data_IF_765135098390
#
_entry.id   IF_765135098390
#
_cell.length_a   1.000
_cell.length_b   1.000
_cell.length_c   1.000
_cell.angle_alpha   90.00
_cell.angle_beta   90.00
_cell.angle_gamma   90.00
#
_symmetry.space_group_name_H-M   'P 1'
#
loop_
_entity.id
_entity.type
_entity.pdbx_description
1 polymer ?
#
# COMPACT_ATOMS: atom_id res chain seq x y z
N UNK A 1 8.63 -22.90 -8.33
CA UNK A 1 9.45 -22.30 -7.61
C UNK A 1 8.83 -21.11 -8.19
N UNK A 2 8.05 -20.30 -7.75
CA UNK A 2 7.94 -18.76 -7.54
C UNK A 2 7.27 -18.34 -6.90
N UNK A 3 8.06 -16.98 -6.64
CA UNK A 3 7.38 -15.69 -6.30
C UNK A 3 6.20 -14.57 -7.43
N UNK A 4 4.90 -14.64 -6.54
CA UNK A 4 3.57 -13.77 -7.17
C UNK A 4 4.56 -12.57 -6.54
N UNK A 5 3.81 -11.13 -7.04
CA UNK A 5 3.42 -10.39 -6.24
C UNK A 5 2.23 -9.42 -6.48
N UNK A 6 1.98 -8.88 -5.34
CA UNK A 6 0.55 -8.45 -5.15
C UNK A 6 1.10 -6.76 -5.15
N UNK A 7 0.24 -6.01 -6.01
CA UNK A 7 0.57 -4.32 -5.85
C UNK A 7 -0.81 -3.71 -5.83
N UNK A 8 -0.53 -2.45 -5.06
CA UNK A 8 -1.50 -1.47 -5.99
C UNK A 8 -1.26 -0.69 -7.24
N UNK A 9 -2.55 -0.24 -8.25
CA UNK A 9 -1.77 0.48 -9.16
C UNK A 9 -2.78 1.96 -9.26
N UNK A 10 -3.42 2.04 -8.42
CA UNK A 10 -4.08 3.34 -8.05
C UNK A 10 -3.09 4.84 -7.03
N UNK A 11 -3.57 5.18 -6.35
CA UNK A 11 -3.07 5.78 -5.63
C UNK A 11 -2.79 5.18 -3.46
N UNK A 12 -2.93 4.13 -3.44
CA UNK A 12 -3.14 3.26 -2.30
C UNK A 12 -4.62 2.86 -2.41
N UNK A 13 -5.02 2.35 -1.15
CA UNK A 13 -5.97 2.07 -0.58
C UNK A 13 -6.89 0.92 -1.62
N UNK A 14 -6.33 0.38 -2.43
CA UNK A 14 -7.38 -0.43 -3.50
C UNK A 14 -7.64 -1.39 -2.19
N UNK A 15 -7.71 -2.03 -1.59
CA UNK A 15 -7.95 -3.24 -0.80
C UNK A 15 -7.44 -4.22 -0.66
N UNK A 16 -5.72 -4.22 -1.00
CA UNK A 16 -4.49 -4.90 -0.95
C UNK A 16 -4.70 -6.36 0.08
N UNK A 17 -5.12 -5.78 1.37
CA UNK A 17 -4.76 -6.49 2.35
C UNK A 17 -5.96 -7.74 2.17
N UNK A 18 -7.28 -7.75 1.84
CA UNK A 18 -8.46 -8.57 1.66
C UNK A 18 -8.02 -9.57 0.85
N UNK A 19 -7.23 -8.90 -0.24
CA UNK A 19 -7.05 -9.93 -1.61
C UNK A 19 -5.99 -11.13 -0.72
N UNK A 20 -4.51 -10.42 -0.13
CA UNK A 20 -3.61 -10.87 0.65
C UNK A 20 -4.58 -12.16 1.41
N UNK A 21 -5.08 -11.84 2.01
CA UNK A 21 -5.92 -12.66 3.11
C UNK A 21 -6.33 -13.96 2.40
N UNK A 22 -7.54 -13.34 1.47
CA UNK A 22 -8.13 -14.61 0.51
C UNK A 22 -7.22 -14.91 -0.23
N UNK A 23 -6.46 -15.52 -0.75
CA UNK A 23 -5.21 -15.90 -1.30
C UNK A 23 -3.84 -16.49 -0.58
N UNK A 24 -3.80 -16.82 0.74
CA UNK A 24 -2.42 -16.39 1.43
C UNK A 24 -2.65 -17.62 1.45
N UNK A 25 -4.13 -19.11 1.56
CA UNK A 25 -3.91 -20.45 1.73
C UNK A 25 -2.87 -21.01 0.66
N UNK A 26 -2.93 -20.21 -0.52
CA UNK A 26 -2.60 -20.87 -1.36
C UNK A 26 -0.51 -20.78 -1.58
N UNK A 27 -0.37 -19.77 -0.04
CA UNK A 27 1.33 -19.63 -0.42
C UNK A 27 2.08 -20.24 1.03
N UNK A 28 2.91 -20.44 0.87
CA UNK A 28 3.71 -20.70 2.12
C UNK A 28 4.62 -19.59 3.06
N UNK A 29 4.58 -18.58 2.00
CA UNK A 29 5.36 -17.11 3.15
C UNK A 29 4.64 -16.32 1.98
N UNK A 30 4.55 -15.03 3.02
CA UNK A 30 3.55 -13.47 2.69
C UNK A 30 4.96 -12.54 3.33
N UNK A 31 5.07 -11.69 2.04
CA UNK A 31 6.48 -10.88 2.35
C UNK A 31 6.56 -9.56 1.99
N UNK A 32 6.50 -8.52 3.06
CA UNK A 32 6.07 -7.30 2.73
C UNK A 32 7.68 -7.07 2.07
N UNK A 33 7.45 -6.09 1.30
CA UNK A 33 8.90 -5.94 0.55
C UNK A 33 9.11 -4.10 0.57
N UNK A 34 7.91 -3.39 1.35
CA UNK A 34 8.41 -1.94 1.10
C UNK A 34 7.35 -1.09 2.18
N UNK A 35 7.63 0.09 2.31
CA UNK A 35 7.01 1.13 3.51
C UNK A 35 6.91 0.74 4.54
N UNK A 36 5.96 1.31 5.29
CA UNK A 36 6.10 1.00 7.05
C UNK A 36 4.76 1.17 7.26
N UNK A 37 4.47 1.92 8.73
CA UNK A 37 3.48 1.63 9.28
C UNK A 37 2.77 3.05 8.85
N UNK A 38 2.87 4.20 7.56
CA UNK A 38 1.39 4.24 7.09
C UNK A 38 0.60 3.82 6.07
N UNK A 39 0.82 2.44 6.13
CA UNK A 39 -0.34 1.48 5.41
C UNK A 39 -1.10 1.05 6.54
N UNK A 40 -2.17 0.99 5.60
CA UNK A 40 -3.47 0.35 6.58
C UNK A 40 -3.88 -0.83 6.17
N UNK A 41 -4.04 -1.84 6.05
CA UNK A 41 -4.14 -2.89 5.26
C UNK A 41 -5.44 -3.72 6.31
N UNK A 42 -6.68 -3.51 6.01
CA UNK A 42 -7.80 -3.61 6.49
C UNK A 42 -8.72 -4.96 6.10
N UNK A 43 -8.64 -6.08 7.15
CA UNK A 43 -8.91 -7.61 6.94
C UNK A 43 -10.48 -7.58 7.58
N UNK A 44 -11.39 -8.04 7.14
CA UNK A 44 -12.15 -8.56 7.43
C UNK A 44 -12.89 -10.21 7.25
N UNK A 45 -13.04 -10.52 8.27
CA UNK A 45 -12.88 -11.87 8.05
C UNK A 45 -14.39 -12.38 9.49
N UNK A 46 -15.12 -13.27 9.08
CA UNK A 46 -16.03 -13.71 10.47
C UNK A 46 -16.68 -12.57 11.15
N UNK A 47 -17.06 -11.73 10.50
CA UNK A 47 -17.61 -10.45 11.49
C UNK A 47 -16.33 -9.58 12.38
N UNK A 48 -14.88 -9.81 12.41
CA UNK A 48 -14.28 -8.84 12.90
C UNK A 48 -13.44 -8.22 11.95
N UNK A 49 -12.61 -6.98 12.05
CA UNK A 49 -12.36 -6.31 11.58
C UNK A 49 -11.08 -5.67 12.65
N UNK A 50 -9.63 -6.13 11.58
CA UNK A 50 -8.68 -5.27 11.84
C UNK A 50 -7.36 -4.75 10.95
N UNK A 51 -7.25 -3.90 11.38
CA UNK A 51 -6.12 -2.89 11.06
C UNK A 51 -4.36 -3.64 10.98
N UNK A 52 -3.60 -3.74 9.79
CA UNK A 52 -2.10 -4.15 9.41
C UNK A 52 -1.69 -3.01 9.28
N UNK A 53 -0.43 -2.84 9.87
CA UNK A 53 0.23 -1.77 9.57
C UNK A 53 1.66 -1.92 8.83
N UNK A 54 2.19 -2.88 9.74
CA UNK A 54 3.59 -3.50 9.12
C UNK A 54 3.64 -4.83 8.64
N UNK A 55 3.04 -5.84 9.80
CA UNK A 55 2.79 -6.79 9.89
C UNK A 55 2.10 -7.38 8.50
N UNK A 56 2.60 -8.71 7.48
CA UNK A 56 1.93 -8.81 6.13
C UNK A 56 0.22 -9.37 6.90
N UNK A 57 -0.72 -9.29 5.94
CA UNK A 57 -2.04 -9.46 5.79
C UNK A 57 -1.94 -11.08 6.09
N UNK A 58 -1.22 -11.95 5.81
CA UNK A 58 -1.23 -13.11 5.96
C UNK A 58 -1.37 -13.99 6.89
N UNK A 59 -1.15 -13.10 8.01
CA UNK A 59 -1.29 -13.42 9.55
C UNK A 59 -2.15 -14.28 10.28
N UNK A 60 -2.89 -14.06 9.72
CA UNK A 60 -4.37 -14.92 10.27
C UNK A 60 -4.46 -16.24 9.83
N UNK A 61 -3.77 -16.72 8.69
CA UNK A 61 -3.95 -18.08 7.95
C UNK A 61 -2.96 -18.73 8.64
N UNK A 62 -3.11 -19.91 9.01
CA UNK A 62 -2.25 -20.77 10.03
C UNK A 62 -0.78 -21.76 9.69
N UNK A 63 -1.00 -21.48 8.35
CA UNK A 63 -0.07 -22.37 7.53
C UNK A 63 1.41 -21.50 7.12
N UNK A 64 0.70 -19.93 6.84
CA UNK A 64 2.30 -19.14 6.12
C UNK A 64 2.64 -18.54 7.32
N UNK A 65 4.11 -18.69 6.64
CA UNK A 65 4.95 -17.88 7.49
C UNK A 65 4.84 -16.24 6.77
N UNK A 66 4.93 -15.16 7.58
CA UNK A 66 5.25 -13.91 7.16
C UNK A 66 6.43 -13.50 7.52
N UNK A 67 7.06 -12.48 6.53
CA UNK A 67 8.31 -12.13 7.07
C UNK A 67 7.78 -10.19 6.42
N UNK A 68 8.55 -9.30 7.30
CA UNK A 68 8.96 -8.32 7.24
C UNK A 68 10.21 -7.96 6.28
N UNK A 69 10.18 -7.43 5.11
CA UNK A 69 11.40 -7.43 4.13
C UNK A 69 12.35 -6.51 4.75
N UNK A 70 13.70 -6.25 4.06
CA UNK A 70 14.73 -5.61 3.51
C UNK A 70 13.94 -3.92 3.77
N UNK A 71 13.17 -4.04 2.81
CA UNK A 71 12.71 -2.61 2.03
C UNK A 71 11.79 -1.85 2.91
N UNK A 72 10.96 -2.49 3.86
CA UNK A 72 10.32 -2.14 5.09
C UNK A 72 10.94 -1.19 5.95
N UNK A 73 10.18 -0.10 6.30
CA UNK A 73 10.65 0.44 7.44
C UNK A 73 9.86 0.63 8.76
N UNK A 74 10.38 0.40 9.73
CA UNK A 74 9.20 -0.39 11.25
C UNK A 74 9.67 0.85 12.05
N UNK A 75 8.78 0.95 12.93
CA UNK A 75 8.19 1.92 13.81
C UNK A 75 8.44 1.12 14.80
N UNK A 76 9.32 0.61 15.97
CA UNK A 76 9.01 -0.08 17.29
C UNK A 76 7.93 0.00 18.45
N UNK A 77 7.62 1.19 18.39
CA UNK A 77 6.54 1.57 19.09
C UNK A 77 4.72 1.40 18.26
N UNK A 78 4.99 1.39 16.81
CA UNK A 78 3.84 1.15 16.11
C UNK A 78 3.78 -0.85 16.23
N UNK A 79 4.89 -0.81 16.04
CA UNK A 79 5.14 -2.46 16.01
C UNK A 79 4.58 -3.31 17.07
N UNK A 80 4.60 -2.88 18.51
CA UNK A 80 4.63 -2.94 19.59
C UNK A 80 2.86 -3.33 19.98
N UNK A 81 2.26 -2.08 19.26
CA UNK A 81 0.52 -1.89 19.67
C UNK A 81 0.17 -2.96 18.60
N UNK A 82 0.88 -3.17 17.49
CA UNK A 82 0.46 -3.86 16.32
C UNK A 82 0.20 -5.93 16.77
N UNK A 83 1.18 -6.14 17.71
CA UNK A 83 1.50 -7.61 18.34
C UNK A 83 0.24 -7.17 19.29
N UNK A 84 0.71 -6.24 20.16
CA UNK A 84 -0.78 -6.60 21.29
C UNK A 84 -2.08 -6.69 20.38
N UNK A 85 -2.53 -5.90 19.62
CA UNK A 85 -3.79 -5.98 19.22
C UNK A 85 -4.02 -7.26 18.02
N UNK A 86 -2.93 -8.19 18.25
CA UNK A 86 -3.24 -9.39 17.57
C UNK A 86 -3.57 -10.33 18.52
N UNK A 87 -3.12 -10.28 19.91
CA UNK A 87 -3.13 -11.43 21.05
C UNK A 87 -4.82 -11.73 21.40
N UNK A 88 -5.45 -11.19 20.91
CA UNK A 88 -7.11 -11.65 20.83
C UNK A 88 -7.30 -12.84 20.17
N UNK A 89 -6.46 -12.86 18.50
CA UNK A 89 -6.65 -13.90 18.38
C UNK A 89 -5.93 -15.05 18.43
N UNK A 90 -5.30 -15.22 19.59
CA UNK A 90 -3.94 -16.57 20.20
C UNK A 90 -3.50 -17.15 19.02
N UNK A 91 -2.87 -15.71 18.24
CA UNK A 91 -1.91 -16.69 16.76
C UNK A 91 -0.41 -16.63 17.51
N UNK A 92 0.30 -17.80 17.41
CA UNK A 92 1.62 -17.39 18.13
C UNK A 92 2.90 -16.86 16.94
N UNK A 93 2.89 -15.36 17.38
CA UNK A 93 3.69 -14.58 16.48
C UNK A 93 4.92 -14.85 16.31
N UNK A 94 5.44 -15.63 17.66
CA UNK A 94 6.91 -15.89 17.35
C UNK A 94 7.39 -16.81 16.29
N UNK A 95 6.48 -17.53 16.40
CA UNK A 95 6.81 -18.77 15.15
C UNK A 95 6.47 -18.48 13.66
N UNK A 96 5.74 -17.37 13.53
CA UNK A 96 4.96 -17.31 12.37
C UNK A 96 5.17 -15.78 11.17
N UNK A 97 6.30 -15.40 12.32
CA UNK A 97 6.63 -13.53 12.20
C UNK A 97 8.04 -13.85 12.04
N UNK A 98 8.78 -13.39 10.90
CA UNK A 98 10.42 -12.90 10.67
C UNK A 98 10.50 -11.55 10.38
N UNK A 99 11.61 -11.23 10.71
CA UNK A 99 12.00 -9.67 10.73
C UNK A 99 13.23 -9.87 10.08
N UNK A 100 13.45 -9.23 8.93
CA UNK A 100 15.21 -8.99 8.39
C UNK A 100 15.64 -7.94 9.08
N UNK A 101 17.20 -8.79 9.48
CA UNK A 101 17.96 -7.85 9.87
C UNK A 101 18.39 -6.64 9.00
N UNK A 102 17.90 -6.59 7.92
CA UNK A 102 18.38 -5.18 6.89
C UNK A 102 17.24 -4.25 7.21
N UNK A 103 16.25 -4.27 7.32
CA UNK A 103 15.18 -3.27 7.89
C UNK A 103 15.43 -2.60 8.39
N UNK A 104 15.21 -1.06 8.14
CA UNK A 104 15.51 0.10 8.80
C UNK A 104 14.33 0.62 9.27
N UNK A 105 15.29 1.03 10.88
CA UNK A 105 14.03 1.48 12.13
C UNK A 105 14.14 2.97 12.16
N UNK A 106 12.45 3.13 12.62
CA UNK A 106 11.95 4.83 12.13
C UNK A 106 12.23 4.97 14.14
N UNK A 107 13.23 6.25 13.95
CA UNK A 107 13.19 6.79 15.15
C UNK A 107 12.38 7.78 15.61
N UNK A 108 12.32 7.98 16.42
CA UNK A 108 11.99 9.06 17.70
C UNK A 108 11.81 10.62 16.67
N UNK A 109 12.74 10.67 16.17
CA UNK A 109 13.28 11.94 15.72
C UNK A 109 13.09 12.03 14.34
N UNK A 110 13.11 10.87 13.20
CA UNK A 110 12.23 10.90 12.31
C UNK A 110 10.93 11.21 12.11
N UNK A 111 9.87 11.41 12.96
CA UNK A 111 9.12 11.62 13.61
C UNK A 111 8.93 13.17 13.49
N UNK A 112 9.98 13.61 14.59
CA UNK A 112 9.63 15.22 14.41
C UNK A 112 10.29 15.86 13.26
N UNK A 113 11.00 15.11 12.40
CA UNK A 113 11.85 15.66 11.07
C UNK A 113 10.71 15.87 10.19
N UNK A 114 10.10 14.70 9.96
CA UNK A 114 8.59 14.75 8.56
C UNK A 114 7.54 16.03 9.36
N UNK A 115 7.15 15.94 11.22
CA UNK A 115 6.05 17.20 11.11
C UNK A 115 6.61 18.26 11.10
N UNK A 116 7.82 18.67 11.39
CA UNK A 116 8.46 19.90 11.27
C UNK A 116 8.82 20.09 9.78
N UNK A 117 9.01 19.47 9.17
CA UNK A 117 9.18 19.58 7.84
C UNK A 117 7.82 19.51 6.42
N UNK A 118 6.97 19.20 7.16
CA UNK A 118 5.59 19.43 6.81
C UNK A 118 4.80 20.53 6.80
N UNK A 119 5.12 21.17 8.76
CA UNK A 119 4.98 21.83 8.73
C UNK A 119 5.39 23.51 8.24
N UNK A 120 6.69 23.79 7.80
CA UNK A 120 7.08 24.46 7.70
C UNK A 120 6.69 24.59 5.68
N UNK A 121 6.27 23.44 5.56
CA UNK A 121 6.14 23.78 4.13
C UNK A 121 4.16 24.79 4.06
N UNK A 122 4.09 25.17 4.69
CA UNK A 122 2.85 25.94 4.41
C UNK A 122 0.96 25.75 3.64
N UNK A 123 1.23 26.10 2.90
CA UNK A 123 0.31 25.46 2.17
C UNK A 123 0.50 24.84 0.71
N UNK A 124 1.97 24.73 0.69
CA UNK A 124 2.67 23.65 0.00
C UNK A 124 2.36 22.15 0.43
N UNK A 125 2.02 21.44 1.59
CA UNK A 125 1.93 20.37 2.48
C UNK A 125 1.51 19.16 1.09
N UNK A 126 2.13 18.45 1.70
CA UNK A 126 2.25 17.06 0.59
C UNK A 126 1.34 16.11 1.37
N UNK A 127 0.85 16.14 2.38
CA UNK A 127 0.04 15.67 3.30
C UNK A 127 0.72 14.30 4.06
N UNK A 128 1.79 14.21 4.55
CA UNK A 128 2.28 13.34 5.25
C UNK A 128 1.47 12.42 6.27
N UNK A 129 1.60 11.15 6.41
CA UNK A 129 1.66 10.50 7.83
C UNK A 129 1.99 10.95 9.23
N UNK A 130 2.88 11.95 9.33
CA UNK A 130 4.09 12.41 10.41
C UNK A 130 4.27 10.83 11.29
N UNK A 131 4.65 9.88 10.27
CA UNK A 131 5.32 8.42 10.70
C UNK A 131 6.71 8.71 10.54
N UNK A 132 7.07 9.44 10.16
CA UNK A 132 8.39 9.68 9.84
C UNK A 132 9.35 8.78 8.40
N UNK A 133 8.03 8.32 7.24
CA UNK A 133 8.70 7.54 6.52
C UNK A 133 9.45 7.76 5.90
N UNK A 134 9.37 9.35 5.07
CA UNK A 134 10.66 10.33 4.52
C UNK A 134 11.68 10.08 4.92
N UNK A 135 11.97 10.77 6.27
CA UNK A 135 13.40 11.11 6.40
C UNK A 135 13.71 9.56 7.32
N UNK A 136 13.08 8.36 7.67
CA UNK A 136 14.10 7.31 7.34
C UNK A 136 14.72 6.98 5.97
N UNK A 137 13.86 7.28 5.12
CA UNK A 137 14.54 6.30 3.93
C UNK A 137 15.78 7.34 3.69
N UNK A 138 15.11 8.60 3.89
CA UNK A 138 16.25 9.86 3.82
C UNK A 138 17.60 9.01 4.62
N UNK A 139 17.66 8.49 5.58
CA UNK A 139 18.80 8.22 6.21
C UNK A 139 18.98 6.64 5.75
N UNK A 140 17.92 5.90 4.99
CA UNK A 140 18.66 4.36 4.85
C UNK A 140 19.29 5.06 3.38
N UNK A 141 19.06 5.56 2.80
CA UNK A 141 19.91 6.10 1.04
C UNK A 141 21.09 7.13 1.50
N UNK A 142 20.68 7.85 2.52
CA UNK A 142 22.36 8.44 3.44
C UNK A 142 23.36 7.64 3.85
N UNK A 143 22.77 6.26 4.31
CA UNK A 143 23.68 5.70 4.75
C UNK A 143 24.20 5.41 5.98
N UNK A 144 22.87 6.47 6.83
CA UNK A 144 22.97 6.84 8.51
C UNK A 144 21.94 5.47 9.03
N UNK A 145 21.21 5.44 8.84
CA UNK A 145 19.88 4.52 9.07
C UNK A 145 20.05 3.62 10.09
N UNK A 146 19.59 3.09 11.15
CA UNK A 146 19.71 2.25 12.22
C UNK A 146 19.08 0.90 11.46
N UNK A 147 19.66 0.07 11.39
CA UNK A 147 19.09 -1.78 10.96
C UNK A 147 18.85 -2.28 12.03
N UNK A 148 17.60 -3.25 12.02
CA UNK A 148 16.71 -4.24 13.04
C UNK A 148 18.02 -4.99 13.04
N UNK A 149 18.95 -4.99 12.59
CA UNK A 149 20.00 -6.34 12.75
C UNK A 149 21.26 -5.55 13.86
N UNK A 150 21.24 -4.28 14.07
CA UNK A 150 22.18 -3.25 14.56
C UNK A 150 21.64 -3.69 16.30
N UNK A 151 19.94 -3.70 16.79
CA UNK A 151 19.91 -3.98 18.00
C UNK A 151 20.05 -5.08 18.85
N UNK A 152 20.89 -6.12 18.45
CA UNK A 152 21.19 -7.29 19.22
C UNK A 152 22.27 -6.59 19.54
N UNK A 153 23.16 -5.79 19.15
CA UNK A 153 24.53 -5.27 19.20
C UNK A 153 24.45 -3.94 20.59
N UNK A 154 25.07 -4.07 21.49
CA UNK A 154 25.44 -3.62 22.74
C UNK A 154 26.09 -1.63 22.11
N UNK A 155 26.30 -1.93 21.10
CA UNK A 155 26.61 -0.51 20.43
C UNK A 155 25.63 0.73 19.81
N UNK A 156 24.88 -0.04 19.27
CA UNK A 156 23.52 0.28 18.67
C UNK A 156 22.78 2.34 19.47
N UNK A 157 23.33 1.94 20.89
CA UNK A 157 22.53 3.14 21.56
C UNK A 157 23.55 4.40 21.37
N UNK A 158 24.95 4.24 20.99
CA UNK A 158 25.82 5.02 20.50
C UNK A 158 25.51 5.64 19.38
N UNK A 159 25.26 4.77 18.62
CA UNK A 159 24.68 5.24 17.14
C UNK A 159 23.57 5.84 17.06
N UNK A 160 22.19 5.67 17.89
CA UNK A 160 20.97 6.56 18.26
C UNK A 160 21.40 7.44 18.87
N UNK A 161 22.12 7.94 19.95
CA UNK A 161 22.57 8.78 20.79
C UNK A 161 23.18 10.22 19.23
N UNK A 162 23.90 9.47 18.42
CA UNK A 162 24.59 10.57 17.74
C UNK A 162 23.68 11.03 16.47
N UNK A 163 22.53 9.85 15.90
CA UNK A 163 21.66 10.09 14.91
C UNK A 163 20.80 11.20 15.75
N UNK A 164 20.26 10.60 16.98
CA UNK A 164 19.44 11.92 17.67
C UNK A 164 20.17 13.18 17.61
N UNK A 165 21.18 13.52 17.98
CA UNK A 165 21.64 14.52 17.88
C UNK A 165 21.97 15.52 16.76
N UNK A 166 22.15 14.60 15.40
CA UNK A 166 22.14 15.19 14.22
C UNK A 166 21.19 15.61 14.04
N UNK A 167 19.79 14.82 13.98
CA UNK A 167 18.65 15.48 13.82
C UNK A 167 17.96 16.61 14.36
N UNK A 168 18.50 16.48 15.70
CA UNK A 168 17.70 17.80 16.70
C UNK A 168 18.82 18.94 15.57
N UNK A 169 19.75 18.51 15.44
CA UNK A 169 20.64 19.83 14.35
C UNK A 169 19.73 20.01 12.98
N UNK A 170 19.13 19.54 12.79
CA UNK A 170 18.21 19.48 11.52
C UNK A 170 16.97 20.28 12.08
N UNK A 171 16.57 19.50 13.09
CA UNK A 171 14.81 20.06 13.31
C UNK A 171 15.38 21.79 14.09
N UNK A 172 16.78 22.35 14.28
CA UNK A 172 16.67 23.53 15.05
C UNK A 172 17.15 24.46 13.45
N UNK A 173 16.84 24.04 12.56
CA UNK A 173 17.17 24.76 11.38
C UNK A 173 15.69 25.27 10.60
N UNK A 174 14.25 24.68 11.04
CA UNK A 174 13.59 25.37 10.82
C UNK A 174 12.43 25.92 12.04
N UNK A 175 11.90 26.98 11.35
CA UNK A 175 10.99 28.09 12.47
C UNK A 175 10.30 27.62 13.07
N UNK A 176 9.49 26.17 12.17
CA UNK A 176 8.32 25.87 12.85
C UNK A 176 8.70 24.88 14.32
N UNK A 177 7.88 25.08 15.44
CA UNK A 177 7.63 24.49 16.24
C UNK A 177 6.94 23.05 15.86
N UNK A 178 6.25 22.07 16.95
CA UNK A 178 5.53 21.22 16.25
C UNK A 178 5.35 21.05 17.85
N UNK A 179 4.16 20.50 18.21
CA UNK A 179 3.77 19.99 19.68
C UNK A 179 3.88 18.21 20.08
N UNK A 180 4.79 17.90 20.00
CA UNK A 180 5.32 16.52 20.18
C UNK A 180 5.95 16.00 21.05
N UNK A 181 6.19 15.25 21.85
CA UNK A 181 6.85 15.21 22.87
C UNK A 181 7.81 14.13 22.34
N UNK A 182 9.17 14.38 22.40
CA UNK A 182 10.32 13.65 22.14
C UNK A 182 10.75 12.54 23.16
N UNK A 183 10.22 12.29 24.44
CA UNK A 183 10.57 11.70 25.73
C UNK A 183 9.58 10.82 26.00
N UNK A 184 7.96 11.34 25.05
CA UNK A 184 7.10 10.35 25.41
C UNK A 184 7.36 8.81 23.79
N UNK A 185 8.06 9.68 22.90
CA UNK A 185 8.08 8.86 21.71
C UNK A 185 9.25 8.16 22.34
N UNK A 186 10.21 8.51 22.64
CA UNK A 186 11.74 7.36 23.39
C UNK A 186 10.98 6.81 23.95
N UNK A 187 10.10 6.57 25.12
CA UNK A 187 9.67 5.67 25.63
C UNK A 187 8.85 4.53 25.23
N UNK A 188 8.51 5.08 24.01
CA UNK A 188 6.94 4.13 23.40
C UNK A 188 8.48 3.26 22.06
N UNK A 189 9.87 4.17 21.85
CA UNK A 189 10.56 3.00 20.87
C UNK A 189 10.98 2.35 21.76
N UNK A 190 11.70 2.33 22.63
CA UNK A 190 12.64 1.58 23.93
C UNK A 190 11.68 0.30 23.82
N UNK A 191 10.03 0.68 24.29
CA UNK A 191 9.61 -0.37 24.75
C UNK A 191 9.64 -1.19 23.36
N UNK A 192 9.18 -0.93 22.37
CA UNK A 192 9.21 -1.34 21.18
C UNK A 192 10.55 -2.28 20.32
N UNK A 193 11.55 -1.99 20.64
CA UNK A 193 12.74 -2.32 20.58
C UNK A 193 12.99 -3.49 21.30
N UNK A 194 12.77 -3.38 22.66
CA UNK A 194 12.69 -4.93 23.51
C UNK A 194 11.76 -5.73 22.99
N UNK A 195 10.70 -5.46 21.92
CA UNK A 195 9.62 -6.66 21.55
C UNK A 195 9.98 -6.93 20.45
N UNK A 196 10.63 -6.07 19.59
CA UNK A 196 11.29 -6.22 18.31
C UNK A 196 12.21 -7.39 18.56
N UNK A 197 12.85 -7.12 19.85
CA UNK A 197 14.08 -8.41 19.97
C UNK A 197 14.05 -9.80 20.19
N UNK A 198 12.81 -10.03 20.61
CA UNK A 198 11.92 -11.10 21.15
C UNK A 198 11.33 -11.74 20.09
N UNK A 199 11.89 -11.28 18.72
CA UNK A 199 11.41 -12.24 17.59
C UNK A 199 12.70 -12.82 16.79
N UNK A 200 12.51 -13.21 15.75
CA UNK A 200 13.16 -14.29 14.53
C UNK A 200 13.78 -13.29 13.39
N UNK A 201 14.92 -12.76 13.91
CA UNK A 201 15.62 -11.28 12.97
C UNK A 201 16.41 -12.81 11.76
N UNK A 202 16.54 -12.56 10.53
CA UNK A 202 16.88 -13.55 9.98
C UNK A 202 17.86 -12.82 8.57
N UNK A 203 18.00 -13.17 7.86
CA UNK A 203 18.96 -13.09 6.78
C UNK A 203 18.00 -13.29 5.42
N UNK A 204 17.12 -12.22 5.47
CA UNK A 204 15.43 -12.39 4.65
C UNK A 204 15.68 -12.81 3.35
N UNK A 205 17.27 -12.09 2.44
CA UNK A 205 17.47 -12.70 0.99
C UNK A 205 17.54 -14.05 0.91
N UNK A 206 18.55 -14.34 2.26
CA UNK A 206 18.79 -15.58 2.51
C UNK A 206 17.70 -17.09 2.06
N UNK A 207 17.07 -16.85 3.23
CA UNK A 207 15.69 -17.55 3.66
C UNK A 207 14.86 -16.93 2.34
N UNK A 208 14.59 -16.38 1.87
CA UNK A 208 12.98 -16.26 0.91
C UNK A 208 14.15 -16.98 -0.55
N UNK A 209 15.19 -17.28 -1.02
CA UNK A 209 15.94 -17.65 -1.81
C UNK A 209 15.86 -19.06 -1.86
N UNK A 210 16.19 -19.84 -0.24
CA UNK A 210 16.14 -20.76 -0.30
C UNK A 210 15.42 -21.48 -0.38
N UNK A 211 14.15 -20.96 -0.01
CA UNK A 211 12.67 -21.38 0.26
C UNK A 211 12.46 -21.46 -1.17
N UNK A 212 12.62 -20.42 -2.33
CA UNK A 212 12.34 -20.77 -3.69
C UNK A 212 12.53 -21.71 -4.31
N UNK A 213 14.26 -22.24 -3.80
CA UNK A 213 15.24 -23.54 -4.03
C UNK A 213 14.30 -25.03 -3.80
N UNK A 214 13.53 -24.77 -2.62
CA UNK A 214 13.09 -25.92 -1.88
C UNK A 214 11.69 -25.75 -2.25
N UNK A 215 11.42 -25.01 -3.44
CA UNK A 215 9.74 -24.91 -4.34
C UNK A 215 8.83 -24.96 -3.49
N UNK A 216 9.01 -23.67 -2.28
CA UNK A 216 8.22 -22.93 -1.74
C UNK A 216 7.15 -21.79 -2.67
N UNK A 217 6.07 -21.92 -2.30
CA UNK A 217 5.28 -20.43 -3.03
C UNK A 217 5.34 -19.36 -2.37
N UNK A 218 5.74 -18.28 -2.61
CA UNK A 218 5.75 -16.85 -1.78
C UNK A 218 5.31 -15.88 -2.76
N UNK A 219 4.46 -15.01 -1.61
CA UNK A 219 3.47 -13.90 -1.80
C UNK A 219 4.17 -12.61 -1.88
N UNK A 220 4.82 -11.76 -1.55
CA UNK A 220 5.48 -10.57 -2.05
C UNK A 220 4.00 -9.85 -2.12
N UNK A 221 4.23 -9.00 -1.08
CA UNK A 221 2.63 -7.81 -0.79
C UNK A 221 3.25 -6.86 -0.35
N UNK A 222 2.95 -5.54 -1.96
CA UNK A 222 2.98 -4.39 -1.54
C UNK A 222 1.97 -3.29 -0.87
N UNK A 223 2.54 -2.18 -0.31
CA UNK A 223 1.71 -1.44 0.48
C UNK A 223 1.92 0.00 -0.53
N UNK A 224 0.92 1.13 -0.27
CA UNK A 224 0.66 2.14 -1.17
C UNK A 224 0.12 1.53 -2.25
N UNK A 225 0.31 2.39 -3.60
CA UNK A 225 0.28 2.18 -4.88
C UNK A 225 1.25 2.81 -5.57
N UNK A 226 1.03 2.51 -7.09
CA UNK A 226 1.91 2.52 -8.21
C UNK A 226 2.35 3.62 -8.67
N UNK A 227 1.36 4.53 -8.32
CA UNK A 227 0.82 5.83 -8.12
C UNK A 227 1.30 7.19 -7.14
N UNK A 228 1.84 6.29 -6.09
CA UNK A 228 2.47 6.85 -4.84
C UNK A 228 4.01 6.28 -4.78
N UNK A 229 4.37 5.88 -6.12
CA UNK A 229 6.47 5.12 -6.30
C UNK A 229 6.88 6.50 -6.32
N UNK A 230 8.19 6.52 -5.29
CA UNK A 230 9.17 7.58 -5.37
C UNK A 230 9.72 8.10 -7.26
N UNK A 231 9.49 6.92 -7.94
CA UNK A 231 10.66 7.05 -9.07
C UNK A 231 9.05 7.64 -10.08
N UNK A 232 8.21 6.71 -10.02
CA UNK A 232 7.09 6.68 -11.30
C UNK A 232 5.89 7.07 -11.09
N UNK A 233 5.39 7.96 -9.79
CA UNK A 233 3.90 8.35 -9.61
C UNK A 233 4.45 9.96 -9.74
N UNK A 234 3.25 10.52 -8.64
CA UNK A 234 3.05 11.50 -8.58
C UNK A 234 3.68 13.05 -8.26
N UNK A 235 5.21 12.85 -8.45
CA UNK A 235 5.87 13.25 -7.32
C UNK A 235 5.40 15.02 -7.28
N UNK A 236 5.64 15.61 -6.61
CA UNK A 236 6.30 14.99 -5.20
C UNK A 236 5.37 14.44 -4.09
N UNK A 237 4.04 14.24 -4.83
CA UNK A 237 2.93 14.08 -3.62
C UNK A 237 2.83 11.96 -4.16
N UNK A 238 4.05 11.42 -3.39
CA UNK A 238 4.21 9.98 -3.35
C UNK A 238 4.89 9.71 -2.44
N UNK A 239 4.53 8.51 -1.71
CA UNK A 239 5.66 7.61 -0.71
C UNK A 239 7.41 7.84 -1.07
N UNK A 240 8.02 7.59 0.20
CA UNK A 240 9.51 7.30 0.01
C UNK A 240 9.79 5.95 -0.75
N UNK A 241 9.18 5.43 -0.72
CA UNK A 241 9.72 3.92 -1.02
C UNK A 241 9.09 3.36 -2.43
N UNK A 242 9.45 2.65 -3.30
CA UNK A 242 9.58 1.68 -4.47
C UNK A 242 8.21 1.57 -4.59
N UNK A 243 7.18 1.37 -5.01
CA UNK A 243 5.97 0.46 -4.89
C UNK A 243 5.61 -0.52 -5.93
N UNK A 244 6.45 0.04 -6.88
CA UNK A 244 6.40 -0.94 -7.59
C UNK A 244 7.24 -2.29 -7.91
N UNK A 245 6.77 -3.23 -8.74
CA UNK A 245 7.07 -4.55 -9.22
C UNK A 245 8.84 -4.51 -8.77
N UNK A 246 9.78 -3.41 -9.08
CA UNK A 246 10.96 -3.63 -8.95
C UNK A 246 11.41 -3.64 -7.52
N UNK A 247 10.74 -2.44 -6.96
CA UNK A 247 10.67 -2.26 -5.25
C UNK A 247 11.07 -3.90 -4.77
N UNK A 248 10.47 -4.88 -5.38
CA UNK A 248 10.16 -5.82 -4.42
C UNK A 248 11.39 -6.47 -4.87
N UNK A 249 11.87 -6.76 -5.85
CA UNK A 249 13.43 -7.07 -6.23
C UNK A 249 14.30 -6.69 -4.72
N UNK A 250 14.60 -5.73 -4.76
CA UNK A 250 15.00 -4.78 -3.86
C UNK A 250 14.80 -4.98 -2.86
N UNK A 251 14.04 -4.97 -2.25
CA UNK A 251 12.81 -4.48 -0.77
C UNK A 251 12.85 -6.26 -0.69
N UNK A 252 13.36 -7.28 -0.68
CA UNK A 252 13.38 -8.50 -0.73
C UNK A 252 14.77 -9.54 -0.93
N UNK A 253 15.59 -8.54 -1.83
CA UNK A 253 16.44 -9.59 -1.92
C UNK A 253 16.00 -10.76 -2.99
N UNK A 254 15.37 -10.53 -3.62
CA UNK A 254 15.09 -12.22 -4.61
C UNK A 254 15.34 -11.38 -5.85
N UNK A 255 15.94 -12.24 -6.81
CA UNK A 255 15.93 -11.56 -8.07
C UNK A 255 14.89 -11.71 -9.42
N UNK A 256 14.89 -10.45 -10.52
CA UNK A 256 13.43 -10.57 -10.74
C UNK A 256 12.65 -11.84 -11.79
N UNK A 257 13.92 -12.46 -12.04
CA UNK A 257 13.76 -14.15 -13.03
C UNK A 257 12.44 -14.94 -12.43
N UNK A 258 12.88 -14.58 -10.48
CA UNK A 258 11.83 -15.84 -10.09
C UNK A 258 10.56 -15.00 -10.01
N UNK A 259 10.16 -13.77 -10.28
CA UNK A 259 8.37 -13.12 -10.16
C UNK A 259 8.15 -14.19 -11.29
N UNK A 260 7.20 -14.38 -11.10
CA UNK A 260 6.32 -15.04 -11.76
C UNK A 260 4.82 -14.55 -12.54
N UNK A 261 4.55 -14.05 -11.22
CA UNK A 261 2.92 -13.50 -11.81
C UNK A 261 2.81 -12.21 -10.78
N UNK A 262 2.31 -11.20 -11.45
CA UNK A 262 2.18 -9.52 -10.94
C UNK A 262 1.06 -9.32 -10.62
N UNK A 263 0.00 -9.56 -9.70
CA UNK A 263 -0.98 -9.24 -9.58
C UNK A 263 -1.36 -7.77 -9.41
N UNK A 264 -2.03 -7.31 -9.96
CA UNK A 264 -2.62 -5.68 -9.80
C UNK A 264 -4.00 -5.33 -9.44
N UNK A 265 -3.96 -4.45 -8.45
CA UNK A 265 -5.15 -4.59 -7.47
C UNK A 265 -5.31 -3.20 -7.83
N UNK A 266 -6.96 -2.67 -8.10
CA UNK A 266 -7.32 -2.06 -8.83
C UNK A 266 -8.70 -1.42 -7.93
N UNK A 267 -9.43 -0.16 -7.93
CA UNK A 267 -10.79 -0.27 -7.33
C UNK A 267 -11.51 -0.05 -8.39
N UNK A 268 -12.93 -0.40 -9.02
CA UNK A 268 -13.23 -0.06 -9.98
C UNK A 268 -14.19 1.46 -10.10
N UNK A 269 -13.73 2.46 -9.23
CA UNK A 269 -13.46 3.66 -9.43
C UNK A 269 -11.90 4.30 -8.60
N UNK A 270 -11.66 6.15 -8.42
CA UNK A 270 -10.46 5.86 -8.14
C UNK A 270 -10.32 6.93 -6.91
N UNK A 271 -9.52 6.70 -6.01
CA UNK A 271 -9.88 7.15 -4.38
C UNK A 271 -8.10 7.94 -4.39
N UNK A 272 -7.61 9.11 -3.62
CA UNK A 272 -6.61 9.63 -3.39
C UNK A 272 -6.79 10.26 -1.74
N UNK A 273 -6.05 9.77 -1.38
CA UNK A 273 -5.94 10.77 -0.01
C UNK A 273 -4.57 11.33 0.20
N UNK A 274 -4.90 12.81 0.98
CA UNK A 274 -3.91 14.30 0.30
C UNK A 274 -3.47 14.59 -0.47
N UNK A 275 -3.02 15.70 -0.60
CA UNK A 275 -2.40 16.62 -1.74
C UNK A 275 -2.43 15.68 -3.02
N UNK A 276 -2.32 16.66 -4.22
CA UNK A 276 -1.80 16.40 -5.68
C UNK A 276 -2.49 15.93 -6.40
N UNK A 277 -2.35 15.65 -8.06
CA UNK A 277 -3.20 15.50 -9.51
C UNK A 277 -3.89 14.53 -8.86
N UNK A 278 -5.50 15.00 -9.59
CA UNK A 278 -6.49 13.62 -9.48
C UNK A 278 -7.33 14.50 -11.05
N UNK A 279 -7.21 13.52 -12.29
CA UNK A 279 -8.13 13.99 -12.96
C UNK A 279 -8.64 13.64 -13.17
N UNK A 280 -9.90 12.74 -12.88
CA UNK A 280 -10.96 11.96 -12.81
C UNK A 280 -11.91 12.57 -11.36
N UNK A 281 -11.05 13.52 -10.46
CA UNK A 281 -12.00 13.27 -9.23
C UNK A 281 -13.10 14.28 -9.35
N UNK A 282 -14.03 14.33 -8.60
CA UNK A 282 -15.59 14.55 -8.62
C UNK A 282 -15.84 15.15 -7.69
N UNK A 283 -16.25 16.77 -7.60
CA UNK A 283 -16.59 17.62 -6.86
C UNK A 283 -18.28 17.60 -6.75
N UNK A 284 -19.01 17.06 -6.95
CA UNK A 284 -20.51 16.90 -6.62
C UNK A 284 -20.89 15.40 -6.15
N UNK A 285 -22.88 15.44 -5.95
CA UNK A 285 -22.89 14.55 -5.09
C UNK A 285 -22.70 12.97 -5.68
N UNK A 286 -22.49 12.71 -6.62
CA UNK A 286 -21.93 11.64 -7.20
C UNK A 286 -20.18 10.82 -6.10
N UNK A 287 -19.59 11.84 -6.60
CA UNK A 287 -18.44 11.80 -5.57
C UNK A 287 -18.75 11.39 -3.91
N UNK A 288 -19.35 12.10 -3.49
CA UNK A 288 -20.02 12.11 -2.28
C UNK A 288 -21.01 10.55 -1.90
N UNK A 289 -21.58 10.40 -2.67
CA UNK A 289 -22.40 9.18 -2.46
C UNK A 289 -21.23 7.95 -3.30
N UNK A 290 -20.46 7.86 -3.97
CA UNK A 290 -19.05 7.07 -3.71
C UNK A 290 -18.12 6.74 -2.00
N UNK A 291 -17.99 8.29 -2.10
CA UNK A 291 -17.27 8.00 -0.89
C UNK A 291 -18.19 7.36 0.71
N UNK A 292 -19.44 7.72 0.31
CA UNK A 292 -20.13 7.00 2.32
C UNK A 292 -20.16 5.88 1.46
N UNK A 293 -20.99 5.54 0.66
CA UNK A 293 -20.98 4.01 0.29
C UNK A 293 -19.96 3.41 0.23
N UNK A 294 -18.91 3.82 -0.40
CA UNK A 294 -17.70 2.91 -0.32
C UNK A 294 -16.98 3.08 1.49
N UNK A 295 -17.27 4.08 2.41
CA UNK A 295 -16.61 4.01 3.53
C UNK A 295 -15.02 4.44 3.34
N UNK A 296 -15.01 5.43 2.50
CA UNK A 296 -13.83 5.94 1.91
C UNK A 296 -13.30 7.32 2.73
N UNK A 297 -12.86 6.78 4.03
CA UNK A 297 -12.04 7.78 4.75
C UNK A 297 -10.97 6.52 5.41
N UNK A 298 -9.68 7.06 5.85
CA UNK A 298 -8.47 6.50 6.09
C UNK A 298 -8.68 5.92 7.44
N UNK A 299 -8.38 4.83 6.80
CA UNK A 299 -8.00 3.43 8.20
C UNK A 299 -7.42 4.26 9.53
N UNK A 300 -6.33 5.38 9.12
CA UNK A 300 -5.99 5.76 10.44
C UNK A 300 -5.74 6.64 10.77
N UNK A 301 -6.28 7.90 9.70
CA UNK A 301 -6.31 9.58 10.33
C UNK A 301 -7.91 9.94 10.18
N UNK A 302 -8.45 8.99 9.75
CA UNK A 302 -10.34 9.46 9.34
C UNK A 302 -10.69 10.40 8.75
N UNK A 303 -8.93 10.48 7.50
CA UNK A 303 -9.07 11.57 6.68
C UNK A 303 -10.80 11.22 5.45
N UNK A 304 -11.01 12.16 4.76
CA UNK A 304 -11.49 11.75 3.50
C UNK A 304 -10.81 11.41 2.22
N UNK A 305 -11.16 10.31 2.02
CA UNK A 305 -10.54 10.68 0.39
C UNK A 305 -11.39 10.84 -0.56
N UNK A 306 -10.18 11.58 -1.14
CA UNK A 306 -11.15 12.23 -2.45
C UNK A 306 -11.67 10.94 -3.54
N UNK A 307 -12.56 11.15 -4.01
CA UNK A 307 -13.26 10.06 -5.05
C UNK A 307 -13.45 10.77 -5.99
N UNK A 308 -13.33 9.77 -6.94
CA UNK A 308 -13.23 10.04 -8.81
C UNK A 308 -13.48 9.02 -9.40
N UNK A 309 -14.16 9.36 -10.91
CA UNK A 309 -14.44 8.11 -11.75
C UNK A 309 -13.14 7.16 -12.43
N UNK A 310 -13.27 5.93 -12.80
CA UNK A 310 -12.34 5.12 -13.30
C UNK A 310 -11.52 6.01 -13.80
N UNK A 311 -9.95 5.99 -13.80
CA UNK A 311 -9.03 6.65 -14.58
C UNK A 311 -8.07 5.11 -15.38
N UNK A 312 -8.57 5.29 -16.72
CA UNK A 312 -8.18 4.20 -17.11
C UNK A 312 -6.46 4.58 -17.97
N UNK A 313 -6.39 5.57 -18.52
CA UNK A 313 -4.99 5.99 -18.84
C UNK A 313 -3.77 5.96 -17.62
N UNK A 314 -4.25 6.41 -16.26
CA UNK A 314 -3.31 6.05 -15.15
C UNK A 314 -3.22 4.47 -14.91
N UNK A 315 -4.60 3.14 -15.21
CA UNK A 315 -4.79 2.06 -15.08
C UNK A 315 -3.51 1.44 -16.01
N UNK A 316 -3.68 2.33 -17.11
CA UNK A 316 -2.79 1.31 -18.37
C UNK A 316 -0.88 1.78 -17.94
N UNK A 317 -1.00 3.13 -17.78
CA UNK A 317 0.11 3.20 -17.14
C UNK A 317 1.04 2.34 -16.11
N UNK A 318 -0.01 2.62 -15.23
CA UNK A 318 0.39 1.62 -13.97
C UNK A 318 0.88 -0.20 -14.09
N UNK A 319 -0.07 -0.33 -14.90
CA UNK A 319 -0.29 -2.10 -15.67
C UNK A 319 1.70 -1.89 -16.23
N UNK A 320 1.92 -1.40 -17.28
CA UNK A 320 2.80 -1.37 -18.39
C UNK A 320 3.95 -1.46 -16.89
N UNK A 321 4.01 -0.52 -16.28
CA UNK A 321 5.49 0.10 -15.33
C UNK A 321 5.99 -0.92 -14.62
N UNK A 322 4.88 -1.80 -14.14
CA UNK A 322 4.34 -2.92 -13.71
C UNK A 322 4.90 -4.16 -13.89
N UNK A 323 4.61 -4.56 -14.75
CA UNK A 323 4.39 -5.61 -16.07
C UNK A 323 3.22 -6.80 -15.72
N UNK A 324 1.91 -6.32 -15.14
CA UNK A 324 1.29 -6.84 -14.29
C UNK A 324 0.31 -7.69 -15.43
N UNK A 325 0.38 -9.36 -14.82
CA UNK A 325 0.06 -10.58 -15.59
C UNK A 325 -1.22 -10.56 -15.74
N UNK A 326 -2.06 -10.31 -13.97
CA UNK A 326 -3.41 -10.46 -13.78
C UNK A 326 -4.06 -9.29 -13.22
N UNK A 327 -5.12 -9.08 -13.34
CA UNK A 327 -6.06 -7.67 -12.21
C UNK A 327 -6.61 -8.35 -11.67
N UNK A 328 -7.25 -7.60 -10.35
CA UNK A 328 -7.89 -7.83 -9.61
C UNK A 328 -9.00 -6.26 -8.91
N UNK A 329 -10.01 -6.68 -9.42
CA UNK A 329 -10.89 -5.07 -9.53
C UNK A 329 -11.81 -5.41 -7.85
N UNK A 330 -11.46 -3.83 -7.31
CA UNK A 330 -12.17 -3.75 -5.99
C UNK A 330 -13.22 -3.20 -6.09
N UNK A 331 -14.27 -3.28 -4.50
CA UNK A 331 -15.39 -2.20 -4.29
C UNK A 331 -16.39 -2.34 -5.56
N UNK A 332 -16.63 -3.39 -6.44
CA UNK A 332 -17.33 -3.37 -7.78
C UNK A 332 -18.97 -2.94 -6.98
N UNK A 333 -19.13 -3.30 -5.96
CA UNK A 333 -19.82 -3.21 -5.43
C UNK A 333 -20.96 -1.59 -5.26
N UNK A 334 -19.44 -0.96 -4.90
CA UNK A 334 -19.58 0.76 -4.51
C UNK A 334 -20.61 1.39 -5.64
N UNK A 335 -20.49 0.83 -6.56
CA UNK A 335 -20.88 1.01 -7.78
C UNK A 335 -22.03 1.15 -7.83
N UNK A 336 -22.93 0.24 -7.61
CA UNK A 336 -24.55 -0.37 -7.64
C UNK A 336 -25.30 1.63 -7.07
N UNK A 337 -26.24 1.56 -7.96
CA UNK A 337 -27.19 2.14 -7.90
C UNK A 337 -27.00 4.00 -8.34
N UNK A 338 -25.69 3.73 -9.06
CA UNK A 338 -24.66 4.96 -9.80
C UNK A 338 -24.90 5.19 -10.85
N UNK A 339 -26.36 4.87 -11.49
CA UNK A 339 -27.67 5.00 -12.63
C UNK A 339 -26.21 5.08 -14.02
N UNK A 340 -25.35 5.97 -13.90
CA UNK A 340 -24.37 6.41 -15.75
C UNK A 340 -22.86 6.53 -15.04
N UNK A 341 -21.64 5.85 -15.35
CA UNK A 341 -20.44 5.02 -14.89
C UNK A 341 -19.64 5.90 -15.84
N UNK A 342 -19.00 7.01 -15.70
CA UNK A 342 -17.96 7.46 -16.53
C UNK A 342 -16.57 6.68 -16.09
N UNK A 343 -15.65 6.39 -17.58
CA UNK A 343 -14.45 5.86 -17.57
C UNK A 343 -13.44 6.78 -17.96
N UNK A 344 -12.44 7.21 -17.96
CA UNK A 344 -11.76 8.19 -18.90
C UNK A 344 -10.37 6.90 -19.45
N UNK A 345 -10.61 7.48 -20.62
CA UNK A 345 -9.75 6.63 -21.66
C UNK A 345 -8.91 7.35 -22.13
N UNK A 346 -8.86 8.86 -22.02
CA UNK A 346 -7.72 9.77 -22.69
C UNK A 346 -7.66 11.16 -21.75
N UNK A 347 -6.72 11.96 -22.36
CA UNK A 347 -6.34 13.45 -21.62
C UNK A 347 -6.76 14.35 -22.42
N UNK A 348 -7.12 15.51 -22.60
CA UNK A 348 -6.75 16.62 -23.78
C UNK A 348 -5.83 17.45 -22.90
N UNK A 349 -4.86 18.08 -23.35
CA UNK A 349 -3.83 18.47 -22.88
C UNK A 349 -3.61 19.77 -23.64
N UNK A 350 -3.48 20.89 -23.84
CA UNK A 350 -3.20 21.69 -24.32
C UNK A 350 -3.87 21.67 -25.88
N UNK A 351 -4.94 21.10 -26.14
CA UNK A 351 -5.83 20.85 -26.73
C UNK A 351 -5.85 19.81 -28.04
N UNK A 352 -4.37 18.82 -27.79
CA UNK A 352 -3.99 17.97 -27.93
C UNK A 352 -4.39 16.20 -27.02
N UNK A 353 -5.10 15.47 -27.58
CA UNK A 353 -5.31 14.28 -27.18
C UNK A 353 -4.28 13.49 -27.08
N UNK A 354 -4.44 12.52 -25.52
CA UNK A 354 -3.34 11.95 -25.26
C UNK A 354 -4.27 10.54 -24.40
N UNK A 355 -3.42 9.42 -24.88
CA UNK A 355 -3.71 8.34 -24.11
C UNK A 355 -2.64 7.92 -23.03
N UNK A 356 -1.28 8.94 -23.44
CA UNK A 356 0.10 8.45 -22.33
C UNK A 356 -0.15 9.33 -21.25
N UNK A 357 0.00 8.53 -19.29
CA UNK A 357 0.31 9.38 -18.58
C UNK A 357 1.18 10.43 -18.65
N UNK A 358 0.76 11.94 -18.26
CA UNK A 358 1.90 12.76 -18.61
C UNK A 358 2.82 12.99 -17.57
N UNK A 359 4.31 13.18 -17.41
CA UNK A 359 5.18 13.87 -16.47
C UNK A 359 4.90 14.99 -15.61
N UNK A 360 4.07 15.73 -16.22
CA UNK A 360 3.86 16.97 -16.20
C UNK A 360 2.45 17.15 -15.51
N UNK A 361 2.20 16.08 -15.02
CA UNK A 361 0.41 15.91 -14.91
C UNK A 361 -0.11 16.96 -13.81
N UNK A 362 0.67 17.73 -12.73
CA UNK A 362 0.68 18.51 -11.27
C UNK A 362 0.74 20.15 -12.08
N UNK A 363 1.52 20.07 -13.18
CA UNK A 363 1.59 21.55 -13.65
C UNK A 363 0.81 22.25 -14.62
N UNK A 364 -0.08 21.20 -15.99
CA UNK A 364 -0.80 21.16 -16.69
C UNK A 364 -2.35 20.87 -16.45
N UNK A 365 -3.31 21.77 -17.23
CA UNK A 365 -4.81 21.60 -17.49
C UNK A 365 -5.16 20.29 -17.86
N UNK A 366 -5.50 19.47 -16.91
CA UNK A 366 -5.69 18.54 -17.40
C UNK A 366 -7.30 17.84 -17.88
N UNK A 367 -8.00 17.79 -18.93
CA UNK A 367 -9.26 17.81 -19.22
C UNK A 367 -9.27 16.10 -19.67
N UNK A 368 -9.72 15.16 -18.31
CA UNK A 368 -10.15 13.78 -18.59
C UNK A 368 -11.39 13.73 -19.51
N UNK A 369 -11.55 12.76 -20.82
CA UNK A 369 -11.90 12.30 -21.84
C UNK A 369 -12.75 11.13 -21.14
N UNK A 370 -13.95 10.94 -21.19
CA UNK A 370 -14.33 9.70 -20.55
C UNK A 370 -15.38 8.90 -21.64
N UNK A 371 -16.39 7.81 -21.59
CA UNK A 371 -16.22 6.86 -22.34
C UNK A 371 -17.84 6.65 -21.00
N UNK A 372 -19.21 6.67 -21.46
CA UNK A 372 -20.37 6.47 -20.69
C UNK A 372 -20.72 4.89 -20.35
N UNK A 373 -20.88 4.63 -19.45
CA UNK A 373 -21.66 2.83 -19.16
C UNK A 373 -22.93 3.28 -18.37
N UNK A 374 -23.83 2.15 -18.53
CA UNK A 374 -24.67 1.88 -17.85
C UNK A 374 -24.42 1.13 -16.23
N UNK A 375 -24.68 1.63 -15.34
CA UNK A 375 -24.31 1.07 -14.25
C UNK A 375 -25.27 0.35 -13.89
N UNK A 376 -25.27 -0.44 -12.93
CA UNK A 376 -26.57 -1.93 -12.52
C UNK A 376 -26.55 -0.98 -10.65
N UNK A 377 -28.47 -1.82 -10.97
CA UNK A 377 -28.77 -1.62 -9.70
C UNK A 377 -29.32 -2.52 -8.85
N UNK A 378 -28.36 -3.51 -9.15
CA UNK A 378 -28.49 -4.85 -8.47
C UNK A 378 -27.61 -5.01 -7.41
N UNK A 379 -27.68 -5.38 -6.07
CA UNK A 379 -26.90 -5.35 -4.80
C UNK A 379 -26.39 -6.90 -4.99
N UNK A 380 -25.02 -6.62 -5.45
CA UNK A 380 -24.09 -7.82 -6.12
C UNK A 380 -23.50 -8.50 -4.51
N UNK A 381 -23.85 -7.99 -3.43
CA UNK A 381 -22.26 -8.52 -2.40
C UNK A 381 -22.98 -9.85 -2.01
N UNK A 382 -24.30 -10.76 -2.26
CA UNK A 382 -24.10 -12.00 -1.77
C UNK A 382 -24.15 -12.65 -2.99
N UNK A 383 -23.86 -12.65 -4.51
CA UNK A 383 -23.43 -12.99 -5.76
C UNK A 383 -22.12 -14.26 -5.39
N UNK A 384 -22.35 -14.89 -5.59
CA UNK A 384 -20.99 -16.07 -5.69
C UNK A 384 -20.05 -16.71 -7.01
N UNK A 385 -21.09 -16.43 -7.77
CA UNK A 385 -20.59 -17.09 -9.38
C UNK A 385 -20.48 -15.66 -10.25
N UNK A 386 -19.59 -15.77 -11.39
CA UNK A 386 -19.69 -14.37 -12.27
C UNK A 386 -20.95 -14.43 -13.51
N UNK A 387 -21.55 -15.47 -13.49
CA UNK A 387 -22.42 -15.73 -14.51
C UNK A 387 -24.04 -14.93 -13.72
N UNK A 388 -23.89 -14.62 -12.42
CA UNK A 388 -24.82 -14.43 -12.04
C UNK A 388 -24.79 -12.35 -11.20
N UNK A 389 -23.59 -12.10 -12.27
CA UNK A 389 -23.18 -10.62 -11.98
C UNK A 389 -24.24 -9.67 -13.24
N UNK A 390 -24.57 -8.73 -12.81
CA UNK A 390 -25.50 -8.08 -13.92
C UNK A 390 -24.32 -7.62 -15.36
N UNK A 391 -25.37 -8.34 -16.04
CA UNK A 391 -24.76 -7.92 -17.72
C UNK A 391 -23.73 -6.48 -17.86
N UNK A 392 -24.54 -5.16 -16.91
CA UNK A 392 -23.77 -3.81 -17.08
C UNK A 392 -22.27 -3.66 -16.55
N UNK A 393 -21.73 -4.87 -15.59
CA UNK A 393 -20.92 -4.87 -14.47
C UNK A 393 -20.15 -5.73 -15.48
N UNK A 394 -20.54 -6.89 -16.15
CA UNK A 394 -19.68 -7.54 -17.26
C UNK A 394 -19.33 -6.85 -17.77
N UNK A 395 -20.44 -6.25 -18.60
CA UNK A 395 -19.97 -5.31 -19.95
C UNK A 395 -18.43 -3.90 -19.89
N UNK A 396 -18.38 -3.60 -18.27
CA UNK A 396 -17.77 -2.92 -17.53
C UNK A 396 -16.10 -2.97 -17.37
N UNK A 397 -16.31 -4.34 -16.90
CA UNK A 397 -14.85 -5.51 -16.60
C UNK A 397 -14.65 -5.14 -18.38
N UNK A 398 -15.09 -6.03 -19.00
CA UNK A 398 -14.78 -6.75 -20.31
C UNK A 398 -14.03 -5.07 -21.23
N UNK A 399 -14.64 -4.04 -21.04
CA UNK A 399 -13.98 -3.21 -21.16
C UNK A 399 -12.55 -2.70 -20.95
N UNK A 400 -12.73 -2.55 -19.58
CA UNK A 400 -11.30 -2.25 -18.62
C UNK A 400 -10.30 -3.24 -19.20
N UNK A 401 -10.44 -4.53 -19.46
CA UNK A 401 -9.96 -5.55 -20.01
C UNK A 401 -8.67 -5.04 -20.91
N UNK A 402 -9.73 -5.08 -22.23
CA UNK A 402 -9.59 -4.46 -23.62
C UNK A 402 -8.90 -3.68 -23.64
N UNK A 403 -8.86 -2.51 -23.27
CA UNK A 403 -8.23 -1.05 -22.88
C UNK A 403 -6.78 -1.49 -22.40
N UNK A 404 -6.89 -2.64 -20.80
CA UNK A 404 -5.83 -2.35 -20.42
C UNK A 404 -4.96 -3.60 -20.88
N UNK A 405 -5.21 -4.66 -21.73
CA UNK A 405 -4.61 -5.44 -22.29
C UNK A 405 -3.71 -6.87 -21.37
N UNK A 406 -5.00 -6.64 -19.88
CA UNK A 406 -4.71 -7.75 -19.12
C UNK A 406 -6.29 -8.03 -18.49
N UNK A 407 -5.98 -9.53 -18.22
CA UNK A 407 -7.24 -10.41 -17.82
C UNK A 407 -7.34 -9.46 -16.12
N UNK A 408 -8.79 -9.52 -15.76
CA UNK A 408 -9.13 -9.56 -14.45
C UNK A 408 -9.40 -11.16 -14.06
N UNK A 409 -9.11 -11.37 -13.05
CA UNK A 409 -9.36 -12.65 -12.58
C UNK A 409 -9.87 -13.22 -11.63
N UNK A 410 -10.23 -11.35 -10.79
CA UNK A 410 -11.20 -12.02 -9.34
C UNK A 410 -11.77 -10.31 -9.46
N UNK A 411 -12.70 -10.74 -8.96
CA UNK A 411 -13.89 -9.91 -8.60
C UNK A 411 -14.05 -9.79 -7.26
N UNK A 412 -14.28 -8.26 -6.56
CA UNK A 412 -14.68 -8.05 -5.33
C UNK A 412 -15.87 -7.54 -4.96
N UNK A 413 -16.98 -7.96 -4.53
CA UNK A 413 -18.35 -7.50 -4.80
C UNK A 413 -19.04 -7.28 -2.82
N UNK A 414 -18.09 -7.20 -2.24
CA UNK A 414 -18.21 -6.77 -0.23
C UNK A 414 -16.53 -6.61 0.03
N UNK A 415 -16.81 -6.52 1.34
CA UNK A 415 -15.50 -5.91 2.48
C UNK A 415 -15.11 -7.67 2.55
N UNK A 416 -15.98 -8.18 2.93
CA UNK A 416 -15.58 -9.52 3.83
C UNK A 416 -14.44 -10.42 2.86
N UNK A 417 -13.69 -11.15 2.87
CA UNK A 417 -12.82 -11.93 2.20
C UNK A 417 -13.62 -12.86 1.47
N UNK A 418 -14.94 -13.88 1.89
CA UNK A 418 -15.55 -14.35 1.28
C UNK A 418 -16.75 -13.46 -0.12
N UNK A 419 -16.68 -12.77 -0.21
CA UNK A 419 -17.27 -11.40 -1.30
C UNK A 419 -16.43 -11.51 -2.23
N UNK A 420 -16.25 -12.55 -3.26
CA UNK A 420 -14.95 -11.86 -3.83
C UNK A 420 -14.99 -13.36 -4.61
N UNK A 421 -15.45 -12.99 -6.08
CA UNK A 421 -15.78 -13.77 -7.12
C UNK A 421 -14.09 -14.41 -7.99
N UNK A 422 -13.92 -15.93 -8.30
CA UNK A 422 -13.04 -16.13 -8.60
C UNK A 422 -13.46 -16.06 -10.31
N UNK A 423 -12.29 -15.97 -11.51
CA UNK A 423 -12.90 -15.92 -13.09
C UNK A 423 -12.42 -17.17 -13.34
N UNK A 424 -13.00 -18.28 -14.18
CA UNK A 424 -12.43 -18.98 -14.65
C UNK A 424 -12.00 -18.82 -16.76
N UNK A 425 -10.73 -17.69 -16.38
CA UNK A 425 -10.68 -17.23 -17.90
C UNK A 425 -8.87 -17.10 -18.12
#
# INVERSE_FOLDING_TARGET
MSLDLLLGLQWGDEGKGKIVDAITSDYDIIARFQGGPNAGHTIEFNGNKHVLHTIPSGIFNQKSINIIGNGVVIDPGIFLKEIEGLDKYKIDLRKKLYISKRAHIILPTHKLIDATSEASKGKKKIGSTLKGIGPTYMDKTGRNGIRVGDIVNDSWQQKYSYLKEKHLNIISNFNESVDISLDELEKDFMKGIESLKTFELIDSENYLNNSLEEGKKILAEGAQGSLLDIDFGTYPYVTSSNTTAAGACSGLGVPPNKIKKIIGIFKAYTTRVGSGPFPTELFNTIGDKIRETGHEYGATTGRDRRCGWLDLVALKYTVQINGATELNIMKSDVLSSIGKLNVCTSYLIDNKETKNFPYDIKSKEIVPQYIEFDGWDQDITQVKNEDDLPKELIDYINFIESFVGVPIKLISVGPDRAQTIFRSI
#
